data_IF_844919884318
#
_entry.id   IF_844919884318
#
_cell.length_a   1.000
_cell.length_b   1.000
_cell.length_c   1.000
_cell.angle_alpha   90.00
_cell.angle_beta   90.00
_cell.angle_gamma   90.00
#
_symmetry.space_group_name_H-M   'P 1'
#
loop_
_entity.id
_entity.type
_entity.pdbx_description
1 polymer ?
#
# COMPACT_ATOMS: atom_id res chain seq x y z
N UNK A 1 -7.77 -6.66 4.17
CA UNK A 1 -9.14 -5.77 3.84
C UNK A 1 -8.94 -5.31 2.07
N UNK A 2 -8.11 -4.45 1.91
CA UNK A 2 -8.17 -4.37 0.49
C UNK A 2 -8.73 -5.69 -0.67
N UNK A 3 -8.09 -6.59 -0.05
CA UNK A 3 -8.26 -7.98 -1.57
C UNK A 3 -9.86 -7.69 -0.89
N UNK A 4 -10.64 -8.04 0.02
CA UNK A 4 -11.74 -8.60 0.54
C UNK A 4 -12.80 -7.39 -0.13
N UNK A 5 -12.47 -5.70 -0.23
CA UNK A 5 -13.50 -5.34 -0.56
C UNK A 5 -13.21 -4.57 -1.90
N UNK A 6 -12.40 -5.11 -2.55
CA UNK A 6 -11.53 -4.60 -3.88
C UNK A 6 -11.45 -5.90 -4.91
N UNK A 7 -10.04 -6.08 -4.89
CA UNK A 7 -9.45 -7.37 -5.53
C UNK A 7 -8.20 -8.27 -5.40
N UNK A 8 -8.17 -8.96 -4.80
CA UNK A 8 -6.78 -9.77 -4.34
C UNK A 8 -5.19 -9.52 -5.07
N UNK A 9 -5.97 -10.07 -6.92
CA UNK A 9 -4.50 -9.75 -7.94
C UNK A 9 -4.18 -8.37 -7.53
N UNK A 10 -4.95 -7.42 -7.22
CA UNK A 10 -4.35 -6.12 -7.01
C UNK A 10 -3.74 -5.96 -5.89
N UNK A 11 -3.85 -6.13 -4.84
CA UNK A 11 -3.35 -6.12 -3.72
C UNK A 11 -2.02 -7.02 -3.51
N UNK A 12 -2.30 -8.23 -4.16
CA UNK A 12 -0.85 -9.06 -4.29
C UNK A 12 0.46 -7.90 -5.32
N UNK A 13 0.10 -7.37 -6.42
CA UNK A 13 0.83 -6.51 -7.43
C UNK A 13 1.59 -5.47 -6.35
N UNK A 14 0.62 -4.43 -5.88
CA UNK A 14 1.21 -3.56 -4.54
C UNK A 14 2.01 -3.87 -3.57
N UNK A 15 1.39 -5.14 -3.10
CA UNK A 15 2.51 -5.68 -1.89
C UNK A 15 4.22 -6.23 -2.32
N UNK A 16 3.77 -6.53 -3.95
CA UNK A 16 5.25 -7.03 -4.71
C UNK A 16 6.21 -5.39 -4.59
N UNK A 17 5.00 -4.12 -4.89
CA UNK A 17 5.69 -2.90 -5.37
C UNK A 17 6.02 -2.16 -4.12
N UNK A 18 6.05 -2.85 -2.89
CA UNK A 18 6.01 -2.54 -1.18
C UNK A 18 7.43 -3.18 -0.85
N UNK A 19 7.64 -4.66 -1.66
CA UNK A 19 8.67 -5.23 -1.46
C UNK A 19 10.13 -4.53 -2.19
N UNK A 20 9.64 -4.16 -3.61
CA UNK A 20 10.91 -3.47 -4.06
C UNK A 20 10.91 -2.14 -3.13
N UNK A 21 10.15 -1.42 -2.60
CA UNK A 21 10.71 -0.31 -1.58
C UNK A 21 11.38 -0.45 -0.58
N UNK A 22 10.96 -1.42 0.16
CA UNK A 22 12.24 -2.32 1.23
C UNK A 22 13.76 -2.90 0.71
N UNK A 23 13.55 -2.99 -0.50
CA UNK A 23 14.71 -3.44 -1.32
C UNK A 23 15.49 -2.10 -1.36
N UNK A 24 14.98 -0.95 -1.82
CA UNK A 24 15.86 0.36 -2.57
C UNK A 24 15.79 0.79 -1.37
N UNK A 25 14.92 0.55 0.21
CA UNK A 25 15.53 1.55 0.96
C UNK A 25 16.59 0.85 2.21
N UNK A 26 16.90 -0.99 1.90
CA UNK A 26 18.25 -1.53 2.71
C UNK A 26 19.13 -1.14 1.99
N UNK A 27 19.62 -1.37 0.26
CA UNK A 27 20.43 -0.99 -0.30
C UNK A 27 20.68 0.82 -0.17
N UNK A 28 20.18 1.62 -0.19
CA UNK A 28 20.34 2.66 0.03
C UNK A 28 20.77 2.99 1.51
N UNK A 29 20.29 2.77 2.43
CA UNK A 29 20.44 2.48 3.65
C UNK A 29 22.00 1.94 3.94
N UNK A 30 22.81 1.36 3.59
CA UNK A 30 24.00 0.64 4.38
C UNK A 30 24.92 1.44 2.78
N UNK A 31 24.49 2.26 1.56
CA UNK A 31 25.34 2.92 1.52
C UNK A 31 25.41 4.35 1.95
N UNK A 32 24.25 4.81 2.52
CA UNK A 32 24.32 6.40 3.05
C UNK A 32 22.75 6.38 3.71
N UNK A 33 23.34 6.16 4.70
CA UNK A 33 21.71 6.75 5.98
C UNK A 33 21.02 7.68 5.25
N UNK A 34 21.48 8.50 4.21
CA UNK A 34 20.60 9.98 3.73
C UNK A 34 19.57 9.04 2.41
N UNK A 35 20.34 8.47 1.94
CA UNK A 35 19.36 7.28 0.53
C UNK A 35 18.63 6.94 0.86
N UNK A 36 17.99 6.82 2.17
CA UNK A 36 16.70 6.05 2.49
C UNK A 36 15.53 6.27 1.85
N UNK A 37 15.33 7.42 1.43
CA UNK A 37 14.26 8.33 1.28
C UNK A 37 13.02 7.48 0.54
N UNK A 38 13.97 7.20 -1.07
CA UNK A 38 13.27 6.71 -2.24
C UNK A 38 12.58 5.52 -1.64
N UNK A 39 13.49 4.42 -1.18
CA UNK A 39 12.67 3.08 -0.47
C UNK A 39 11.42 3.88 0.42
N UNK A 40 11.96 4.25 1.50
CA UNK A 40 10.86 5.18 2.88
C UNK A 40 9.34 5.17 1.47
N UNK A 41 9.52 6.46 0.68
CA UNK A 41 8.53 6.97 -0.11
C UNK A 41 7.75 5.49 -0.99
N UNK A 42 8.88 4.62 -1.61
CA UNK A 42 7.72 3.85 -2.60
C UNK A 42 6.93 2.84 -1.57
N UNK A 43 7.71 2.15 -0.25
CA UNK A 43 6.85 1.32 0.73
C UNK A 43 5.84 2.19 1.22
N UNK A 44 5.71 3.27 1.09
CA UNK A 44 4.64 4.46 2.30
C UNK A 44 3.62 4.42 0.98
N UNK A 45 4.06 4.63 -0.02
CA UNK A 45 2.90 4.80 -0.97
C UNK A 45 2.00 3.61 -1.41
N UNK A 46 2.94 2.44 -1.47
CA UNK A 46 1.89 0.99 -1.28
C UNK A 46 1.31 0.85 -0.41
N UNK A 47 1.59 1.09 0.97
CA UNK A 47 0.81 0.76 2.45
C UNK A 47 -0.77 2.01 2.09
N UNK A 48 -0.25 3.42 1.74
CA UNK A 48 -0.74 3.96 1.76
C UNK A 48 -2.42 3.96 0.42
N UNK A 49 -2.17 3.42 -0.42
CA UNK A 49 -3.19 2.68 -1.17
C UNK A 49 -3.72 1.84 -0.74
N UNK A 50 -3.17 0.86 -0.70
CA UNK A 50 -3.86 -0.23 0.56
C UNK A 50 -4.52 0.11 1.64
N UNK A 51 -4.29 1.44 2.42
CA UNK A 51 -4.86 1.36 3.54
C UNK A 51 -6.03 2.06 3.26
N UNK A 52 -5.86 3.20 2.59
CA UNK A 52 -7.05 4.61 2.22
C UNK A 52 -7.95 3.72 1.26
N UNK A 53 -7.18 2.93 0.16
CA UNK A 53 -8.03 2.12 -0.94
C UNK A 53 -9.31 1.11 0.00
N UNK A 54 -8.80 0.61 0.75
CA UNK A 54 -9.67 -0.21 1.72
C UNK A 54 -10.69 0.83 2.83
N UNK A 55 -10.14 1.26 3.52
CA UNK A 55 -11.23 2.53 4.32
C UNK A 55 -12.16 3.22 3.51
N UNK A 56 -11.95 3.79 2.06
CA UNK A 56 -12.69 4.16 1.42
C UNK A 56 -13.56 3.56 0.58
N UNK A 57 -13.27 2.02 0.63
CA UNK A 57 -14.24 0.89 -0.15
C UNK A 57 -15.31 0.89 0.82
N UNK A 58 -14.79 0.20 1.88
CA UNK A 58 -15.22 -0.07 3.48
C UNK A 58 -16.28 0.85 3.80
N UNK A 59 -15.85 2.33 3.66
CA UNK A 59 -17.13 3.50 4.37
C UNK A 59 -17.61 3.40 3.32
N UNK A 60 -17.61 3.69 1.75
CA UNK A 60 -18.67 3.56 0.99
C UNK A 60 -19.43 2.09 0.95
N UNK A 61 -19.45 1.06 0.98
CA UNK A 61 -20.04 -0.42 0.99
C UNK A 61 -21.16 -0.52 2.50
N UNK A 62 -20.67 0.72 3.82
CA UNK A 62 -21.48 0.92 4.83
C UNK A 62 -22.53 1.71 4.32
N UNK A 63 -22.24 2.87 3.62
CA UNK A 63 -23.41 3.43 3.16
C UNK A 63 -24.59 3.13 2.46
N UNK A 64 -23.71 2.27 1.31
CA UNK A 64 -25.03 2.17 0.35
C UNK A 64 -25.47 0.59 0.66
N UNK A 65 -24.67 -0.03 1.85
CA UNK A 65 -25.65 -1.27 2.27
C UNK A 65 -27.06 -0.70 3.04
N UNK A 66 -26.80 0.12 3.96
CA UNK A 66 -27.73 0.63 4.76
C UNK A 66 -28.76 1.29 3.80
N UNK A 67 -29.22 1.94 2.89
CA UNK A 67 -30.19 1.95 1.54
C UNK A 67 -31.35 1.30 1.52
N UNK A 68 -32.07 0.28 1.86
CA UNK A 68 -33.18 -0.34 1.96
C UNK A 68 -34.21 -0.38 2.63
#
# INVERSE_FOLDING_TARGET
MFAIFWNDRIAAITGLVWIVGRILYALGYVADPSKRELGFMVQSLAVAVLLFGALGKIAWTMVSTGTY
#
